data_IF_703470425724
#
_entry.id   IF_703470425724
#
_cell.length_a   1.000
_cell.length_b   1.000
_cell.length_c   1.000
_cell.angle_alpha   90.00
_cell.angle_beta   90.00
_cell.angle_gamma   90.00
#
_symmetry.space_group_name_H-M   'P 1'
#
loop_
_entity.id
_entity.type
_entity.pdbx_description
1 polymer ?
#
# COMPACT_ATOMS: atom_id res chain seq x y z
N UNK A 1 -37.19 -2.72 -8.81
CA UNK A 1 -36.84 -2.82 -7.91
C UNK A 1 -38.01 -2.70 -6.56
N UNK A 2 -38.71 -3.99 -5.97
CA UNK A 2 -39.67 -4.24 -5.05
C UNK A 2 -38.94 -3.84 -3.71
N UNK A 3 -40.19 -2.97 -3.21
CA UNK A 3 -39.97 -1.91 -2.21
C UNK A 3 -41.17 -3.24 -1.22
N UNK A 4 -41.08 -3.99 -0.01
CA UNK A 4 -41.37 -5.05 0.26
C UNK A 4 -41.85 -4.39 1.60
N UNK A 5 -43.13 -3.62 1.43
CA UNK A 5 -43.73 -2.59 2.61
C UNK A 5 -44.48 -4.09 3.68
N UNK A 6 -43.51 -3.80 4.78
CA UNK A 6 -44.62 -5.01 6.25
C UNK A 6 -45.56 -4.46 6.82
N UNK A 7 -47.09 -4.86 6.66
CA UNK A 7 -47.92 -4.52 7.41
C UNK A 7 -47.80 -5.34 8.66
N UNK A 8 -48.06 -4.04 9.34
CA UNK A 8 -48.23 -4.95 11.11
C UNK A 8 -49.48 -4.16 11.76
N UNK A 9 -50.27 -5.09 12.05
CA UNK A 9 -51.75 -3.75 13.05
C UNK A 9 -50.95 -4.00 14.19
N UNK A 10 -51.46 -2.48 14.64
CA UNK A 10 -51.47 -2.80 16.27
C UNK A 10 -52.72 -2.16 16.63
N UNK A 11 -53.74 -2.35 17.13
CA UNK A 11 -55.01 -1.94 17.90
C UNK A 11 -56.05 -1.37 16.89
N UNK A 12 -56.05 -1.59 15.97
CA UNK A 12 -57.25 -1.89 14.93
C UNK A 12 -56.91 -0.43 13.76
N UNK A 13 -55.80 0.23 13.62
CA UNK A 13 -55.05 0.99 12.35
C UNK A 13 -54.20 0.14 11.95
N UNK A 14 -54.38 0.23 10.47
CA UNK A 14 -53.14 -0.30 9.74
C UNK A 14 -51.97 0.94 9.28
N UNK A 15 -50.67 0.44 10.42
CA UNK A 15 -49.50 2.21 9.56
C UNK A 15 -48.67 1.17 8.72
N UNK A 16 -48.50 1.87 7.38
CA UNK A 16 -47.75 1.28 6.77
C UNK A 16 -46.48 1.46 7.26
N UNK A 17 -45.57 0.82 7.71
CA UNK A 17 -43.94 1.03 8.04
C UNK A 17 -43.42 0.96 6.84
N UNK A 18 -43.21 2.50 6.43
CA UNK A 18 -41.90 2.11 5.44
C UNK A 18 -40.55 2.00 5.97
N UNK A 19 -40.40 0.37 5.52
CA UNK A 19 -38.82 0.38 6.26
C UNK A 19 -38.00 1.04 5.46
N UNK A 20 -37.81 2.49 5.65
CA UNK A 20 -36.36 3.29 5.17
C UNK A 20 -35.49 2.07 5.38
N UNK A 21 -35.06 1.71 3.80
CA UNK A 21 -33.58 1.25 3.62
C UNK A 21 -32.94 2.53 3.65
N UNK A 22 -32.27 3.20 4.72
CA UNK A 22 -31.70 4.18 4.83
C UNK A 22 -30.47 4.00 3.76
N UNK A 23 -30.83 4.10 2.60
CA UNK A 23 -29.59 4.80 1.73
C UNK A 23 -28.65 5.46 2.26
N UNK A 24 -27.45 5.20 1.60
CA UNK A 24 -26.24 6.47 2.02
C UNK A 24 -26.57 7.59 1.63
N UNK A 25 -27.03 8.63 2.22
CA UNK A 25 -27.62 10.00 1.67
C UNK A 25 -26.49 10.69 3.05
N UNK A 26 -25.62 11.02 3.24
CA UNK A 26 -24.77 11.60 4.33
C UNK A 26 -23.63 11.46 3.27
N UNK A 27 -23.05 13.24 3.38
CA UNK A 27 -22.15 13.59 2.48
C UNK A 27 -20.52 12.84 2.77
N UNK A 28 -20.08 12.07 4.14
CA UNK A 28 -19.33 11.69 4.27
C UNK A 28 -19.64 10.11 3.46
N UNK A 29 -20.86 9.42 3.76
CA UNK A 29 -20.62 8.52 2.85
C UNK A 29 -20.66 8.37 1.38
N UNK A 30 -21.06 8.82 0.90
CA UNK A 30 -21.17 9.32 -0.69
C UNK A 30 -19.36 9.34 -0.83
N UNK A 31 -18.99 10.35 -0.12
CA UNK A 31 -16.97 10.80 0.10
C UNK A 31 -16.20 9.12 0.05
N UNK A 32 -16.33 8.66 1.13
CA UNK A 32 -16.44 6.94 1.15
C UNK A 32 -16.70 6.31 0.32
N UNK A 33 -17.50 6.14 -0.17
CA UNK A 33 -17.63 5.17 -1.37
C UNK A 33 -17.04 5.47 -2.82
N UNK A 34 -17.14 6.88 -3.31
CA UNK A 34 -16.56 7.48 -4.51
C UNK A 34 -15.08 7.22 -4.09
N UNK A 35 -14.44 7.41 -2.98
CA UNK A 35 -12.95 7.87 -2.93
C UNK A 35 -12.14 6.28 -3.08
N UNK A 36 -13.25 5.10 -1.93
CA UNK A 36 -12.76 3.77 -2.08
C UNK A 36 -12.88 2.94 -3.20
N UNK A 37 -14.30 3.61 -4.22
CA UNK A 37 -14.25 3.00 -5.81
C UNK A 37 -13.43 3.23 -6.56
N UNK A 38 -12.31 4.49 -6.49
CA UNK A 38 -11.34 4.97 -6.83
C UNK A 38 -10.29 4.48 -6.46
N UNK A 39 -10.20 4.21 -5.61
CA UNK A 39 -8.67 3.77 -4.47
C UNK A 39 -8.53 2.09 -5.29
N UNK A 40 -9.93 1.46 -5.24
CA UNK A 40 -10.26 0.01 -5.92
C UNK A 40 -9.84 -0.19 -7.85
N UNK A 41 -10.38 0.92 -8.13
CA UNK A 41 -10.12 0.67 -9.58
C UNK A 41 -8.61 1.00 -9.84
N UNK A 42 -8.07 2.02 -9.29
CA UNK A 42 -6.45 2.12 -9.91
C UNK A 42 -5.33 1.65 -9.19
N UNK A 43 -5.83 1.09 -7.93
CA UNK A 43 -4.80 -0.17 -7.28
C UNK A 43 -4.92 -1.40 -7.87
N UNK A 44 -6.07 -2.23 -7.95
CA UNK A 44 -5.89 -3.27 -8.74
C UNK A 44 -5.17 -3.01 -10.08
N UNK A 45 -5.57 -1.89 -10.73
CA UNK A 45 -4.98 -1.68 -12.06
C UNK A 45 -3.59 -1.52 -11.74
N UNK A 46 -2.96 -0.29 -11.42
CA UNK A 46 -1.85 -0.03 -11.15
C UNK A 46 -0.52 -1.17 -10.03
N UNK A 47 -1.56 -1.56 -9.26
CA UNK A 47 -0.39 -2.45 -8.68
C UNK A 47 -0.53 -4.22 -9.24
N UNK A 48 -1.68 -4.46 -10.62
CA UNK A 48 -1.73 -5.15 -11.47
C UNK A 48 -0.66 -5.38 -12.29
N UNK A 49 -0.61 -4.22 -12.82
CA UNK A 49 0.87 -3.95 -13.29
C UNK A 49 2.37 -4.02 -13.13
N UNK A 50 2.02 -3.35 -11.99
CA UNK A 50 3.62 -3.39 -10.77
C UNK A 50 3.96 -5.38 -10.60
N UNK A 51 3.15 -5.69 -10.18
CA UNK A 51 3.25 -7.25 -9.96
C UNK A 51 3.51 -8.15 -11.75
N UNK A 52 2.81 -7.75 -12.63
CA UNK A 52 3.61 -8.49 -13.83
C UNK A 52 4.66 -7.91 -14.21
N UNK A 53 5.00 -6.46 -14.47
CA UNK A 53 6.35 -5.89 -15.06
C UNK A 53 7.49 -6.76 -13.95
N UNK A 54 7.41 -6.65 -12.95
CA UNK A 54 8.44 -6.53 -11.38
C UNK A 54 8.44 -8.13 -12.02
N UNK A 55 7.54 -8.91 -12.01
CA UNK A 55 7.38 -10.30 -11.84
C UNK A 55 7.81 -11.65 -13.05
N UNK A 56 7.75 -10.85 -14.51
CA UNK A 56 7.15 -11.26 -15.39
C UNK A 56 8.57 -10.77 -16.22
N UNK A 57 9.03 -9.58 -16.40
CA UNK A 57 9.31 -8.34 -17.58
C UNK A 57 10.91 -8.14 -17.05
N UNK A 58 11.02 -7.57 -16.17
CA UNK A 58 12.53 -7.48 -15.28
C UNK A 58 13.23 -8.64 -14.69
N UNK A 59 14.67 -8.49 -14.35
CA UNK A 59 15.35 -9.46 -14.34
C UNK A 59 15.23 -9.22 -12.45
N UNK A 60 14.81 -10.34 -11.67
CA UNK A 60 15.15 -10.95 -10.67
C UNK A 60 16.17 -9.76 -9.69
N UNK A 61 15.77 -8.92 -8.84
CA UNK A 61 16.84 -8.03 -8.27
C UNK A 61 16.60 -8.44 -6.56
N UNK A 62 16.95 -7.41 -5.51
CA UNK A 62 16.69 -7.58 -4.57
C UNK A 62 15.99 -6.29 -4.15
N UNK A 63 15.40 -5.29 -5.24
CA UNK A 63 14.84 -3.94 -5.06
C UNK A 63 13.71 -4.56 -5.93
N UNK A 64 13.97 -5.33 -6.85
CA UNK A 64 12.15 -6.11 -7.85
C UNK A 64 11.76 -6.72 -6.97
N UNK A 65 12.11 -7.63 -6.08
CA UNK A 65 12.01 -8.42 -4.77
C UNK A 65 10.69 -7.53 -3.24
N UNK A 66 11.22 -6.38 -3.38
CA UNK A 66 10.60 -5.66 -2.50
C UNK A 66 9.56 -4.87 -3.14
N UNK A 67 9.18 -4.59 -4.20
CA UNK A 67 8.80 -3.79 -4.77
C UNK A 67 7.36 -4.67 -5.33
N UNK A 68 7.39 -5.84 -6.01
CA UNK A 68 6.66 -6.76 -5.61
C UNK A 68 6.10 -6.84 -4.78
N UNK A 69 7.36 -7.48 -3.38
CA UNK A 69 6.17 -8.11 -2.39
C UNK A 69 5.06 -6.88 -1.93
N UNK A 70 5.82 -5.45 -2.03
CA UNK A 70 4.82 -4.26 -1.90
C UNK A 70 3.09 -4.19 -2.50
N UNK A 71 3.73 -4.18 -4.13
CA UNK A 71 2.46 -4.25 -5.27
C UNK A 71 1.47 -5.63 -4.72
N UNK A 72 2.00 -6.53 -4.34
CA UNK A 72 0.99 -8.41 -3.92
C UNK A 72 0.00 -7.52 -3.04
N UNK A 73 0.78 -7.03 -1.62
CA UNK A 73 -0.08 -6.72 -0.23
C UNK A 73 -1.19 -5.49 -0.92
N UNK A 74 -0.55 -4.30 -1.55
CA UNK A 74 -2.04 -3.51 -1.95
C UNK A 74 -2.73 -3.68 -2.82
N UNK A 75 -3.03 -4.74 -3.71
CA UNK A 75 -3.23 -5.63 -4.85
C UNK A 75 -4.36 -6.06 -3.76
N UNK A 76 -4.02 -7.08 -2.47
CA UNK A 76 -4.87 -7.95 -1.97
C UNK A 76 -5.59 -7.29 -1.67
N UNK A 77 -5.13 -6.30 -0.71
CA UNK A 77 -6.07 -4.80 0.22
C UNK A 77 -7.17 -4.09 -0.95
N UNK A 78 -6.41 -3.73 -2.02
CA UNK A 78 -7.43 -3.05 -2.87
C UNK A 78 -8.26 -4.67 -3.65
N UNK A 79 -8.67 -5.48 -3.77
CA UNK A 79 -9.46 -5.98 -4.14
C UNK A 79 -10.70 -6.61 -2.94
N UNK A 80 -10.56 -6.34 -1.80
CA UNK A 80 -11.40 -6.64 -0.16
C UNK A 80 -11.79 -5.16 -0.46
N UNK A 81 -11.46 -3.70 -0.95
CA UNK A 81 -12.24 -2.84 -0.51
C UNK A 81 -13.78 -2.62 -0.88
N UNK A 82 -14.11 -3.31 -2.14
CA UNK A 82 -15.45 -2.93 -2.83
C UNK A 82 -16.38 -3.97 -1.54
N UNK A 83 -16.07 -4.83 -0.80
CA UNK A 83 -16.67 -5.43 0.15
C UNK A 83 -17.03 -4.04 1.47
N UNK A 84 -16.20 -3.33 1.64
CA UNK A 84 -16.37 -2.21 2.83
C UNK A 84 -17.23 -1.06 2.11
N UNK A 85 -17.21 -0.56 0.74
CA UNK A 85 -17.86 -0.06 0.17
C UNK A 85 -19.50 -0.31 0.09
N UNK A 86 -19.56 -1.72 -0.39
CA UNK A 86 -21.02 -2.51 0.45
C UNK A 86 -21.62 -2.03 1.59
N UNK A 87 -20.54 -2.39 2.45
CA UNK A 87 -21.03 -2.44 3.56
C UNK A 87 -21.72 -0.81 3.82
N UNK A 88 -21.19 -0.04 4.04
CA UNK A 88 -21.33 1.58 3.75
C UNK A 88 -22.61 2.10 3.27
N UNK A 89 -22.58 1.07 1.73
CA UNK A 89 -23.94 2.05 1.30
C UNK A 89 -25.01 1.43 1.64
N UNK A 90 -25.04 0.07 2.44
CA UNK A 90 -26.11 -0.45 2.29
C UNK A 90 -26.35 -0.53 3.93
N UNK A 91 -25.60 0.22 4.77
CA UNK A 91 -25.55 0.31 6.16
C UNK A 91 -25.69 -0.72 6.72
N UNK A 92 -25.71 -2.24 5.78
CA UNK A 92 -25.92 -3.53 6.42
C UNK A 92 -24.53 -4.50 5.87
N UNK A 93 -23.89 -5.15 6.40
CA UNK A 93 -23.15 -6.40 6.61
C UNK A 93 -23.63 -7.92 5.96
N UNK A 94 -23.42 -7.98 4.58
CA UNK A 94 -24.41 -9.07 4.38
C UNK A 94 -23.61 -10.31 3.94
N UNK A 95 -22.10 -10.00 4.15
CA UNK A 95 -21.42 -11.09 3.32
C UNK A 95 -20.71 -12.68 4.83
N UNK A 96 -21.69 -12.23 5.90
CA UNK A 96 -21.14 -13.17 6.39
C UNK A 96 -20.07 -12.66 7.69
N UNK A 97 -19.93 -13.54 9.02
CA UNK A 97 -18.98 -13.40 9.95
C UNK A 97 -17.45 -13.40 9.42
N UNK A 98 -17.37 -14.55 8.46
CA UNK A 98 -16.03 -14.86 8.14
C UNK A 98 -15.43 -13.53 7.41
N UNK A 99 -16.33 -13.39 6.43
CA UNK A 99 -15.61 -12.67 5.27
C UNK A 99 -15.53 -10.40 6.23
N UNK A 100 -16.39 -10.37 7.81
CA UNK A 100 -15.75 -9.25 8.42
C UNK A 100 -14.63 -9.03 8.81
N UNK A 101 -13.96 -10.65 9.67
CA UNK A 101 -12.75 -10.83 10.12
C UNK A 101 -11.73 -10.82 8.82
N UNK A 102 -11.76 -11.63 7.57
CA UNK A 102 -11.13 -11.28 6.64
C UNK A 102 -10.59 -9.92 6.24
N UNK A 103 -11.42 -9.54 6.14
CA UNK A 103 -11.54 -7.69 6.02
C UNK A 103 -10.34 -7.32 6.72
N UNK A 104 -10.55 -7.25 7.83
CA UNK A 104 -10.05 -6.55 8.76
C UNK A 104 -8.77 -6.92 9.07
N UNK A 105 -8.39 -8.66 9.19
CA UNK A 105 -7.36 -8.80 9.24
C UNK A 105 -6.29 -8.52 7.27
N UNK A 106 -6.86 -8.81 6.92
CA UNK A 106 -6.40 -8.26 5.04
C UNK A 106 -5.85 -6.61 5.42
N UNK A 107 -6.67 -5.75 5.46
CA UNK A 107 -6.73 -4.37 6.24
C UNK A 107 -5.23 -4.21 6.95
N UNK A 108 -5.57 -4.73 7.62
CA UNK A 108 -3.89 -4.71 9.14
C UNK A 108 -3.01 -5.50 8.53
N UNK A 109 -2.99 -6.68 7.51
CA UNK A 109 -1.48 -6.93 7.24
C UNK A 109 -1.03 -6.39 5.98
N UNK A 110 -2.06 -5.15 5.54
CA UNK A 110 -1.63 -4.36 4.15
C UNK A 110 -0.38 -3.42 4.80
N UNK A 111 -1.09 -2.73 5.90
CA UNK A 111 -0.51 -1.98 7.09
C UNK A 111 0.78 -2.35 7.71
N UNK A 112 0.49 -3.53 8.07
CA UNK A 112 1.98 -3.71 8.33
C UNK A 112 2.98 -4.17 7.34
N UNK A 113 2.77 -5.43 6.20
CA UNK A 113 3.47 -5.17 5.40
C UNK A 113 4.05 -4.05 4.90
N UNK A 114 3.21 -3.49 4.45
CA UNK A 114 3.73 -1.88 3.94
C UNK A 114 4.83 -1.21 4.20
N UNK A 115 4.65 -0.95 5.73
CA UNK A 115 5.40 -0.40 6.61
C UNK A 115 6.96 -1.18 6.79
N UNK A 116 6.79 -2.52 6.94
CA UNK A 116 7.85 -3.23 7.28
C UNK A 116 8.53 -3.16 5.64
N UNK A 117 8.07 -3.50 4.73
CA UNK A 117 8.56 -3.61 3.71
C UNK A 117 9.14 -1.65 3.63
N UNK A 118 8.76 -0.64 3.98
CA UNK A 118 9.46 0.67 3.78
C UNK A 118 10.44 0.47 4.41
N UNK A 119 10.47 0.53 5.90
CA UNK A 119 11.74 0.09 6.99
C UNK A 119 13.06 -1.13 6.04
N UNK A 120 12.51 -1.84 5.73
CA UNK A 120 13.31 -3.32 4.97
C UNK A 120 14.28 -2.40 3.86
N UNK A 121 12.92 -1.20 2.74
CA UNK A 121 14.36 -0.60 2.08
C UNK A 121 15.13 0.54 2.79
N UNK A 122 14.02 1.45 3.54
CA UNK A 122 15.50 1.84 3.91
C UNK A 122 16.54 1.81 4.97
N UNK A 123 16.74 0.46 5.35
CA UNK A 123 17.76 -0.18 5.80
C UNK A 123 18.82 -0.83 4.66
N UNK A 124 18.23 -1.53 3.96
CA UNK A 124 18.80 -1.85 2.41
C UNK A 124 19.59 -1.05 1.48
N UNK A 125 18.97 0.44 1.99
CA UNK A 125 19.52 1.63 1.24
C UNK A 125 21.05 2.08 2.22
N UNK A 126 20.51 2.10 3.33
CA UNK A 126 21.60 2.38 4.39
C UNK A 126 22.78 1.44 4.80
N UNK A 127 22.36 0.16 4.15
CA UNK A 127 23.45 -0.65 3.61
C UNK A 127 24.63 -0.69 2.60
N UNK A 128 24.00 -0.40 1.77
CA UNK A 128 24.32 0.11 0.20
C UNK A 128 25.22 0.98 0.04
N UNK A 129 24.75 2.26 0.90
CA UNK A 129 25.33 3.39 0.90
C UNK A 129 26.43 3.45 2.36
N UNK A 130 26.62 2.83 3.11
CA UNK A 130 27.55 2.31 4.49
C UNK A 130 28.64 1.98 3.93
N UNK A 131 28.00 0.58 3.09
CA UNK A 131 29.03 -0.51 3.30
C UNK A 131 29.19 -1.14 1.63
N UNK A 132 29.24 -0.29 0.77
CA UNK A 132 28.95 -0.72 -0.91
C UNK A 132 29.75 -2.22 -1.38
N UNK A 133 30.82 -2.03 -0.83
CA UNK A 133 31.53 -3.50 -1.34
C UNK A 133 31.15 -4.70 -0.90
N UNK A 134 30.94 -4.36 0.71
CA UNK A 134 30.04 -5.60 1.47
C UNK A 134 28.52 -5.75 0.60
N UNK A 135 28.09 -5.26 0.67
CA UNK A 135 26.37 -5.38 -0.20
C UNK A 135 26.85 -5.94 -1.77
N UNK A 136 27.36 -5.38 -2.77
CA UNK A 136 27.93 -6.28 -3.63
C UNK A 136 27.94 -7.71 -3.86
N UNK A 137 28.87 -7.72 -2.58
CA UNK A 137 29.05 -9.69 -2.30
C UNK A 137 28.05 -10.03 -1.68
N UNK A 138 27.13 -10.01 -0.99
CA UNK A 138 26.82 -10.28 0.64
C UNK A 138 24.97 -10.28 0.08
N UNK A 139 24.62 -9.26 -0.54
CA UNK A 139 23.21 -8.93 -1.17
C UNK A 139 22.75 -9.38 -2.14
N UNK A 140 21.75 -10.48 -1.55
CA UNK A 140 21.56 -11.58 -2.73
C UNK A 140 19.75 -11.57 -2.82
N UNK A 141 19.25 -11.76 -3.83
CA UNK A 141 17.64 -12.03 -3.97
C UNK A 141 16.97 -13.37 -3.00
N UNK A 142 18.31 -14.10 -2.50
CA UNK A 142 17.35 -15.09 -1.84
C UNK A 142 17.54 -14.70 -0.21
N UNK A 143 18.54 -13.97 -0.04
CA UNK A 143 17.92 -13.27 1.20
C UNK A 143 16.89 -12.56 1.57
N UNK A 144 16.78 -11.69 0.52
CA UNK A 144 15.47 -10.46 0.29
C UNK A 144 14.49 -11.28 0.42
N UNK A 145 14.28 -12.07 -0.52
CA UNK A 145 13.04 -13.77 -0.47
C UNK A 145 12.84 -13.83 1.06
N UNK A 146 13.87 -14.44 1.80
CA UNK A 146 13.64 -14.67 3.30
C UNK A 146 13.02 -13.43 3.97
N UNK A 147 13.46 -12.29 3.62
CA UNK A 147 13.56 -11.34 4.42
C UNK A 147 11.74 -10.91 4.55
N UNK A 148 11.45 -10.81 2.86
CA UNK A 148 10.15 -10.70 3.02
C UNK A 148 9.12 -11.73 3.39
N UNK A 149 9.62 -12.72 3.19
CA UNK A 149 8.87 -14.36 3.92
C UNK A 149 8.53 -14.02 5.21
N UNK A 150 10.31 -13.43 6.27
CA UNK A 150 10.24 -12.72 7.69
C UNK A 150 8.79 -12.37 7.46
N UNK A 151 9.09 -10.81 6.93
CA UNK A 151 7.75 -9.68 7.27
C UNK A 151 6.73 -9.98 6.83
N UNK A 152 6.30 -11.09 5.93
CA UNK A 152 4.75 -11.51 5.76
C UNK A 152 4.46 -12.51 6.90
N UNK A 153 5.27 -13.29 7.17
CA UNK A 153 4.94 -13.58 8.98
C UNK A 153 4.80 -13.26 10.26
N UNK A 154 5.29 -12.04 10.33
CA UNK A 154 5.18 -11.15 11.66
C UNK A 154 4.07 -9.83 11.53
N UNK A 155 3.64 -9.97 10.11
CA UNK A 155 2.48 -9.11 9.75
C UNK A 155 1.19 -9.34 9.96
N UNK A 156 1.14 -11.14 9.77
CA UNK A 156 0.24 -11.78 9.64
C UNK A 156 -0.23 -11.72 11.05
N UNK A 157 0.98 -12.19 11.84
CA UNK A 157 0.70 -12.69 13.22
C UNK A 157 0.55 -11.32 13.80
N UNK A 158 0.55 -10.30 13.61
CA UNK A 158 0.27 -9.00 14.19
C UNK A 158 -0.86 -8.16 13.72
N UNK A 159 -1.37 -8.87 12.64
CA UNK A 159 -2.71 -8.77 12.39
C UNK A 159 -3.88 -9.99 12.62
N UNK A 160 -3.31 -10.95 13.37
CA UNK A 160 -4.50 -11.87 13.74
C UNK A 160 -5.49 -11.01 15.04
N UNK A 161 -4.96 -10.43 15.48
CA UNK A 161 -6.02 -9.66 17.05
C UNK A 161 -6.96 -8.80 16.30
N UNK A 162 -6.59 -8.30 14.69
CA UNK A 162 -7.79 -7.11 14.48
C UNK A 162 -9.19 -8.32 13.37
N UNK A 163 -8.67 -9.40 13.46
CA UNK A 163 -9.78 -10.81 12.66
C UNK A 163 -10.59 -10.99 13.88
N UNK A 164 -9.93 -11.36 15.16
CA UNK A 164 -10.50 -11.91 16.46
C UNK A 164 -11.41 -10.54 16.94
N UNK A 165 -10.92 -9.91 17.32
CA UNK A 165 -11.70 -8.95 17.78
C UNK A 165 -13.08 -7.93 16.72
N UNK A 166 -13.38 -8.85 15.52
CA UNK A 166 -14.34 -8.26 14.77
C UNK A 166 -15.27 -9.87 14.49
N UNK A 167 -16.70 -9.22 14.06
CA UNK A 167 -17.75 -9.69 14.07
C UNK A 167 -18.83 -9.15 13.70
N UNK A 168 -20.14 -10.19 13.23
CA UNK A 168 -21.12 -9.42 12.41
C UNK A 168 -22.05 -9.52 13.98
N UNK A 169 -22.35 -8.41 14.52
CA UNK A 169 -23.51 -8.02 15.66
C UNK A 169 -24.83 -7.30 14.81
N UNK A 170 -25.82 -7.63 14.63
CA UNK A 170 -26.75 -6.78 14.49
C UNK A 170 -26.69 -6.63 13.21
N UNK A 171 -26.64 -7.03 11.91
CA UNK A 171 -26.20 -7.02 10.46
C UNK A 171 -24.95 -5.84 10.43
N UNK A 172 -24.49 -5.28 11.31
CA UNK A 172 -23.02 -4.65 11.45
C UNK A 172 -22.18 -5.40 11.27
N UNK A 173 -20.88 -5.38 10.94
CA UNK A 173 -19.43 -5.55 11.16
C UNK A 173 -18.61 -4.52 11.89
N UNK A 174 -18.78 -5.22 12.96
CA UNK A 174 -18.01 -3.69 14.34
C UNK A 174 -16.95 -4.85 15.19
N UNK A 175 -16.70 -3.87 16.19
CA UNK A 175 -15.30 -4.62 16.91
C UNK A 175 -16.67 -5.10 18.27
N UNK A 176 -15.81 -6.53 18.61
CA UNK A 176 -16.09 -6.95 19.65
C UNK A 176 -15.21 -7.00 20.13
N UNK A 177 -14.95 -6.20 21.12
CA UNK A 177 -13.86 -6.39 22.59
C UNK A 177 -14.53 -6.76 23.47
N UNK A 178 -14.04 -7.83 24.68
CA UNK A 178 -14.35 -8.08 25.44
C UNK A 178 -14.16 -7.43 26.95
N UNK A 179 -13.01 -6.04 26.73
CA UNK A 179 -13.23 -5.15 27.53
C UNK A 179 -12.31 -3.88 27.37
N UNK A 180 -12.44 -2.88 27.84
CA UNK A 180 -12.19 -1.21 27.37
C UNK A 180 -10.06 -1.42 26.93
N UNK A 181 -9.94 -2.45 28.32
CA UNK A 181 -8.47 -2.47 28.07
C UNK A 181 -8.13 -3.24 27.34
N UNK A 182 -8.56 -4.12 26.16
CA UNK A 182 -8.31 -5.29 25.20
C UNK A 182 -9.05 -3.95 24.11
N UNK A 183 -9.82 -2.99 24.04
CA UNK A 183 -9.38 -1.97 22.84
C UNK A 183 -8.08 -1.29 23.08
N UNK A 184 -7.86 -0.84 24.11
CA UNK A 184 -6.95 0.82 24.31
C UNK A 184 -5.38 -0.63 24.20
N UNK A 185 -5.11 -2.02 24.36
CA UNK A 185 -3.90 -2.54 24.09
C UNK A 185 -3.86 -2.82 22.16
N UNK A 186 -5.07 -2.83 22.26
CA UNK A 186 -4.72 -3.16 20.64
C UNK A 186 -4.92 -1.96 19.46
N UNK A 187 -5.56 -0.99 20.43
CA UNK A 187 -4.97 0.57 19.42
C UNK A 187 -2.93 1.06 19.73
N UNK A 188 -2.79 0.58 21.01
CA UNK A 188 -1.50 0.57 21.50
C UNK A 188 -0.53 -0.06 20.75
N UNK A 189 -0.90 -1.24 20.85
CA UNK A 189 -0.29 -2.15 19.71
C UNK A 189 0.16 -1.86 18.33
N UNK A 190 -1.27 -1.49 17.87
CA UNK A 190 -1.27 -0.77 16.18
C UNK A 190 -0.65 0.44 16.24
N UNK A 191 -0.39 1.05 16.87
CA UNK A 191 0.34 2.63 16.53
C UNK A 191 2.22 2.22 17.21
N UNK A 192 2.38 1.50 18.14
CA UNK A 192 3.69 1.00 18.32
C UNK A 192 4.13 0.23 17.09
N UNK A 193 3.58 -0.93 16.95
CA UNK A 193 4.77 -1.54 16.06
C UNK A 193 3.56 -1.22 14.25
N UNK A 194 2.59 -0.68 14.05
CA UNK A 194 2.38 -0.19 12.55
C UNK A 194 2.84 0.83 11.72
N UNK A 195 3.36 1.78 13.39
CA UNK A 195 3.82 3.38 13.25
C UNK A 195 5.08 3.72 13.76
N UNK A 196 5.38 3.63 15.06
CA UNK A 196 6.59 4.67 15.73
C UNK A 196 7.50 3.38 15.39
N UNK A 197 8.00 1.97 16.07
CA UNK A 197 9.12 1.38 15.62
C UNK A 197 9.59 1.58 14.16
N UNK A 198 8.56 1.23 13.02
CA UNK A 198 9.29 1.53 11.50
C UNK A 198 9.65 2.65 11.45
N UNK A 199 8.89 3.70 12.49
CA UNK A 199 9.42 4.98 11.63
C UNK A 199 10.62 5.51 12.68
N UNK A 200 11.37 5.03 13.57
CA UNK A 200 12.32 5.18 14.11
C UNK A 200 13.61 4.44 13.03
N UNK A 201 13.08 3.65 12.81
CA UNK A 201 14.54 2.45 12.02
C UNK A 201 14.10 3.52 10.59
N UNK A 202 12.87 3.82 10.18
CA UNK A 202 13.37 4.79 8.95
C UNK A 202 13.85 6.11 8.99
N UNK A 203 13.78 6.82 9.52
CA UNK A 203 14.43 8.12 10.11
C UNK A 203 15.82 7.80 10.67
N UNK A 204 16.09 6.61 11.54
CA UNK A 204 17.85 6.57 11.47
C UNK A 204 18.28 6.15 9.91
N UNK A 205 18.05 5.38 9.24
CA UNK A 205 18.39 4.97 8.33
C UNK A 205 18.89 5.94 7.58
N UNK A 206 17.75 6.97 6.95
CA UNK A 206 17.46 7.91 6.54
C UNK A 206 19.01 9.13 6.78
N UNK A 207 19.05 9.41 8.34
CA UNK A 207 20.01 10.11 8.99
C UNK A 207 21.07 9.79 8.55
N UNK A 208 21.21 8.43 8.30
CA UNK A 208 23.24 7.73 8.66
C UNK A 208 23.33 8.06 7.06
N UNK A 209 22.41 7.84 6.14
CA UNK A 209 22.60 7.91 4.73
C UNK A 209 22.76 9.54 4.49
N UNK A 210 22.28 10.69 5.33
CA UNK A 210 22.22 11.94 4.49
C UNK A 210 24.31 12.07 5.16
N UNK A 211 24.29 11.77 6.56
CA UNK A 211 25.85 11.76 6.76
C UNK A 211 26.83 11.26 6.27
N UNK A 212 26.84 10.37 5.21
CA UNK A 212 27.20 9.61 4.50
C UNK A 212 27.46 10.28 3.35
N UNK A 213 26.27 10.93 2.44
CA UNK A 213 26.10 11.81 1.14
C UNK A 213 27.12 13.00 1.19
N UNK A 214 26.87 13.83 2.28
CA UNK A 214 27.25 14.64 3.06
C UNK A 214 28.89 14.88 3.03
N UNK A 215 29.41 13.90 3.44
CA UNK A 215 30.87 13.36 3.87
C UNK A 215 31.61 12.62 2.57
N UNK A 216 31.01 12.47 1.09
CA UNK A 216 31.73 11.80 -0.17
C UNK A 216 31.45 12.72 -1.23
N UNK A 217 30.64 13.66 -1.08
CA UNK A 217 30.63 14.87 -2.15
C UNK A 217 30.20 13.69 -3.59
N UNK A 218 29.06 13.14 -3.21
CA UNK A 218 28.69 11.90 -3.94
C UNK A 218 27.89 12.60 -5.14
N UNK A 219 27.39 13.63 -5.53
CA UNK A 219 26.45 14.14 -6.15
C UNK A 219 25.83 13.29 -7.58
N UNK A 220 26.18 12.02 -8.14
CA UNK A 220 25.63 11.02 -8.42
C UNK A 220 24.20 9.95 -8.09
N UNK A 221 24.46 9.81 -6.59
CA UNK A 221 23.93 8.99 -6.11
C UNK A 221 21.92 9.49 -5.14
N UNK A 222 21.52 11.01 -5.70
CA UNK A 222 20.57 11.51 -5.70
C UNK A 222 19.51 10.80 -6.04
N UNK A 223 19.24 10.09 -6.80
CA UNK A 223 18.08 8.98 -7.47
C UNK A 223 17.39 8.82 -6.57
N UNK A 224 17.86 7.30 -5.97
CA UNK A 224 17.30 6.37 -5.61
C UNK A 224 16.66 6.90 -4.14
N UNK A 225 17.59 7.81 -3.46
CA UNK A 225 17.41 8.59 -2.36
C UNK A 225 15.79 9.61 -2.37
N UNK A 226 15.60 9.42 -3.71
CA UNK A 226 14.31 11.09 -3.85
C UNK A 226 13.13 9.84 -3.46
N UNK A 227 13.33 8.83 -4.26
CA UNK A 227 12.06 7.64 -4.35
C UNK A 227 12.05 7.21 -2.89
N UNK A 228 12.78 6.56 -1.80
CA UNK A 228 12.73 6.49 -0.76
C UNK A 228 12.07 7.70 0.11
N UNK A 229 12.87 8.70 -0.16
CA UNK A 229 12.06 9.54 1.02
C UNK A 229 10.11 9.93 -0.01
N UNK A 230 9.86 9.94 -1.37
CA UNK A 230 8.93 9.99 -1.65
C UNK A 230 8.11 9.02 -0.79
N UNK A 231 8.21 7.63 -1.18
CA UNK A 231 7.56 6.82 -0.05
C UNK A 231 7.29 6.47 1.23
N UNK A 232 8.66 7.36 1.80
CA UNK A 232 8.19 7.14 3.42
C UNK A 232 6.73 8.80 3.49
N UNK A 233 7.49 9.71 2.76
CA UNK A 233 6.93 10.78 2.99
C UNK A 233 5.03 10.66 3.01
N UNK A 234 5.15 10.03 1.56
CA UNK A 234 3.49 9.08 1.38
C UNK A 234 2.83 8.67 2.44
N UNK A 235 3.17 7.60 3.04
CA UNK A 235 3.18 6.29 4.11
C UNK A 235 2.63 7.62 5.08
N UNK A 236 3.90 8.27 5.71
CA UNK A 236 3.35 9.07 7.05
C UNK A 236 1.94 9.95 6.36
N UNK A 237 1.70 10.59 5.18
CA UNK A 237 0.52 11.47 5.22
C UNK A 237 -0.53 10.65 4.99
N UNK A 238 -0.42 9.49 4.41
CA UNK A 238 -1.63 8.27 4.65
C UNK A 238 -2.22 8.11 5.80
N UNK A 239 -0.90 7.64 6.64
CA UNK A 239 -1.11 6.86 8.15
C UNK A 239 -1.31 7.90 8.86
N UNK A 240 -1.05 8.73 9.47
CA UNK A 240 -0.58 9.97 10.18
C UNK A 240 -2.37 9.75 10.96
N UNK A 241 -2.99 10.75 10.01
CA UNK A 241 -4.16 11.01 10.12
C UNK A 241 -4.72 9.58 11.27
N UNK A 242 -5.16 8.51 10.24
CA UNK A 242 -5.52 7.05 10.86
C UNK A 242 -5.06 7.18 12.73
N UNK A 243 -3.77 7.44 12.60
CA UNK A 243 -3.45 6.63 14.08
C UNK A 243 -4.03 7.73 14.90
N UNK A 244 -3.85 8.94 14.64
CA UNK A 244 -4.23 9.89 15.24
C UNK A 244 -5.64 10.07 15.89
N UNK A 245 -6.60 9.56 14.80
CA UNK A 245 -7.84 9.60 15.27
C UNK A 245 -8.18 8.50 15.98
N UNK A 246 -7.81 7.41 16.12
CA UNK A 246 -7.62 6.16 16.48
C UNK A 246 -7.28 6.35 17.83
N UNK A 247 -6.31 6.95 18.15
CA UNK A 247 -5.54 7.44 19.51
C UNK A 247 -7.15 8.36 20.39
N UNK A 248 -7.51 9.26 19.79
CA UNK A 248 -8.15 10.43 20.42
C UNK A 248 -9.62 9.56 20.46
N UNK A 249 -9.61 8.54 19.85
CA UNK A 249 -11.64 8.27 20.06
C UNK A 249 -10.59 7.03 21.09
N UNK A 250 -9.72 6.43 22.24
CA UNK A 250 -10.00 5.88 23.25
C UNK A 250 -10.27 7.07 24.63
N UNK A 251 -10.24 8.31 24.42
CA UNK A 251 -10.24 9.29 25.47
C UNK A 251 -11.63 10.53 25.03
N UNK A 252 -11.90 10.32 24.39
CA UNK A 252 -13.07 11.45 23.62
C UNK A 252 -14.03 10.42 23.07
N UNK A 253 -15.07 11.16 24.15
CA UNK A 253 -16.59 10.51 23.91
C UNK A 253 -17.14 11.12 22.33
N UNK A 254 -18.03 10.08 21.57
CA UNK A 254 -18.45 9.99 20.18
C UNK A 254 -18.83 11.22 19.90
N UNK A 255 -18.03 12.25 19.56
CA UNK A 255 -18.70 13.08 19.22
C UNK A 255 -18.28 13.49 17.47
N UNK A 256 -19.07 14.29 16.30
CA UNK A 256 -19.20 14.24 14.99
C UNK A 256 -18.07 14.08 14.54
N UNK A 257 -17.52 15.43 14.90
CA UNK A 257 -15.95 15.90 13.99
C UNK A 257 -15.32 14.46 14.47
N UNK A 258 -15.57 13.82 15.03
CA UNK A 258 -14.11 12.83 15.71
C UNK A 258 -14.51 11.57 14.98
N UNK A 259 -15.79 11.30 14.61
CA UNK A 259 -16.32 10.24 13.74
C UNK A 259 -16.02 10.65 12.06
N UNK A 260 -16.59 11.77 11.92
CA UNK A 260 -15.87 12.17 10.14
C UNK A 260 -14.05 12.26 10.04
N UNK A 261 -13.44 12.57 11.12
CA UNK A 261 -12.17 12.28 11.05
C UNK A 261 -11.76 10.94 11.16
N UNK A 262 -12.31 10.25 11.98
CA UNK A 262 -12.00 8.38 11.30
C UNK A 262 -12.05 8.45 10.22
N UNK A 263 -13.24 8.48 9.44
CA UNK A 263 -13.44 8.56 7.91
C UNK A 263 -12.94 8.74 6.85
N UNK A 264 -12.30 9.96 7.23
CA UNK A 264 -11.48 10.32 6.54
C UNK A 264 -9.69 9.92 6.80
N UNK A 265 -9.80 9.76 7.88
CA UNK A 265 -8.31 9.31 8.30
C UNK A 265 -7.92 7.98 7.59
N UNK A 266 -9.78 7.01 7.38
CA UNK A 266 -9.41 5.39 6.81
C UNK A 266 -9.70 5.91 5.46
N UNK A 267 -9.96 6.71 4.69
CA UNK A 267 -9.84 6.83 3.18
C UNK A 267 -8.49 7.13 3.20
N UNK A 268 -7.75 7.89 3.60
CA UNK A 268 -6.44 8.84 3.30
C UNK A 268 -5.54 7.46 2.90
N UNK A 269 -5.45 6.64 4.42
CA UNK A 269 -4.38 5.71 4.69
C UNK A 269 -4.75 4.12 3.53
N UNK A 270 -6.03 4.15 3.07
CA UNK A 270 -6.79 3.26 2.20
C UNK A 270 -5.73 3.39 0.50
N UNK A 271 -5.74 5.17 0.37
CA UNK A 271 -5.24 5.69 -1.07
C UNK A 271 -3.97 5.98 -0.99
N UNK A 272 -2.86 4.97 0.03
CA UNK A 272 -1.83 4.63 -0.13
C UNK A 272 -1.46 3.37 -0.77
N UNK A 273 -2.60 3.03 -0.87
CA UNK A 273 -2.27 1.14 -1.50
C UNK A 273 -1.83 1.74 -3.23
N UNK A 274 -3.02 2.98 -3.93
CA UNK A 274 -3.13 3.02 -5.15
C UNK A 274 -1.91 3.51 -5.60
N UNK A 275 -1.23 4.13 -4.75
CA UNK A 275 -0.53 5.65 -5.13
C UNK A 275 1.04 4.77 -5.05
N UNK A 276 1.54 3.92 -4.36
CA UNK A 276 2.61 3.38 -4.95
C UNK A 276 2.99 2.91 -6.60
N UNK A 277 2.20 2.49 -7.06
CA UNK A 277 2.41 2.13 -8.46
C UNK A 277 2.69 3.47 -8.96
N UNK A 278 2.14 4.91 -9.17
CA UNK A 278 2.56 6.02 -9.33
C UNK A 278 3.41 6.40 -8.91
N UNK A 279 4.50 5.60 -7.84
CA UNK A 279 5.73 6.31 -7.62
C UNK A 279 6.82 5.52 -7.85
N UNK A 280 6.58 4.50 -8.55
CA UNK A 280 7.66 3.70 -8.80
C UNK A 280 7.35 4.00 -10.50
N UNK A 281 6.50 3.81 -10.88
CA UNK A 281 6.42 4.76 -12.28
C UNK A 281 7.28 5.88 -12.90
N UNK A 282 6.77 6.97 -11.42
CA UNK A 282 7.80 8.51 -11.94
C UNK A 282 9.47 8.61 -11.80
N UNK A 283 9.58 7.09 -11.28
CA UNK A 283 11.19 7.31 -10.38
C UNK A 283 12.29 6.07 -10.64
N UNK A 284 11.51 4.89 -11.50
CA UNK A 284 12.08 4.24 -12.04
C UNK A 284 12.77 4.10 -13.54
N UNK A 285 13.54 4.64 -13.82
CA UNK A 285 14.54 4.41 -15.55
C UNK A 285 13.87 3.12 -15.68
N UNK A 286 14.18 2.35 -15.24
CA UNK A 286 14.07 0.52 -16.11
C UNK A 286 12.36 0.25 -16.20
N UNK A 287 11.98 0.61 -14.63
CA UNK A 287 10.82 0.31 -14.77
C UNK A 287 9.68 1.06 -15.78
N UNK A 288 10.05 2.07 -15.83
CA UNK A 288 9.26 3.55 -16.85
C UNK A 288 9.58 3.05 -17.98
N UNK A 289 10.97 2.91 -18.42
CA UNK A 289 11.12 2.31 -19.59
C UNK A 289 10.55 0.57 -19.91
N UNK A 290 9.80 -0.16 -19.62
CA UNK A 290 9.44 -1.30 -19.44
C UNK A 290 7.45 -1.04 -19.29
N UNK A 291 6.99 0.20 -18.83
CA UNK A 291 5.96 0.34 -18.53
C UNK A 291 5.55 0.84 -20.09
N UNK A 292 6.32 1.92 -20.28
CA UNK A 292 6.26 2.70 -21.58
C UNK A 292 6.50 1.13 -22.86
N UNK A 293 7.22 -0.09 -22.82
CA UNK A 293 7.08 -0.91 -23.82
C UNK A 293 5.77 -1.53 -24.22
N UNK A 294 5.10 -1.68 -22.50
CA UNK A 294 3.86 -2.14 -22.20
C UNK A 294 2.57 -1.70 -23.23
N UNK A 295 2.75 -0.22 -22.54
CA UNK A 295 1.64 0.56 -23.05
C UNK A 295 1.72 0.76 -24.62
N UNK A 296 2.47 0.75 -25.45
CA UNK A 296 3.00 1.01 -26.47
C UNK A 296 2.88 -0.53 -27.51
N UNK A 297 3.03 -1.57 -26.75
CA UNK A 297 2.88 -2.89 -27.54
C UNK A 297 1.27 -3.37 -27.39
N UNK A 298 0.36 -2.59 -26.91
CA UNK A 298 -0.84 -2.46 -26.73
C UNK A 298 -1.35 -1.57 -27.87
N UNK A 299 -0.82 -0.87 -28.57
CA UNK A 299 -1.09 0.15 -29.55
C UNK A 299 -0.49 -0.06 -30.42
N UNK A 300 -0.35 -1.48 -31.43
CA UNK A 300 0.13 -1.25 -32.92
C UNK A 300 1.56 -1.87 -32.81
N UNK A 301 1.69 -2.94 -33.98
CA UNK A 301 3.16 -3.54 -33.58
C UNK A 301 3.98 -2.99 -34.29
N UNK A 302 3.39 -2.19 -35.06
CA UNK A 302 4.35 -1.55 -36.31
C UNK A 302 5.11 -0.30 -35.94
N UNK A 303 4.84 0.37 -34.78
CA UNK A 303 5.36 1.78 -34.32
C UNK A 303 6.82 1.30 -33.40
N UNK A 304 6.65 0.26 -32.80
CA UNK A 304 7.31 -0.19 -31.63
C UNK A 304 9.11 -0.37 -32.15
N UNK A 305 8.92 -1.30 -33.70
CA UNK A 305 10.32 -1.33 -34.15
C UNK A 305 11.15 -0.34 -34.40
N UNK A 306 10.35 0.64 -35.09
CA UNK A 306 11.27 2.15 -35.55
C UNK A 306 12.16 2.79 -34.55
N UNK A 307 11.57 3.02 -33.37
CA UNK A 307 11.47 3.42 -32.24
C UNK A 307 12.75 2.91 -31.88
N UNK A 308 13.57 1.67 -31.68
CA UNK A 308 13.65 0.92 -30.76
C UNK A 308 15.31 0.51 -31.69
N UNK A 309 15.48 1.15 -33.32
CA UNK A 309 16.46 1.49 -33.85
C UNK A 309 17.27 2.52 -33.70
N UNK A 310 16.99 3.38 -33.02
CA UNK A 310 17.17 5.12 -33.48
C UNK A 310 18.23 5.11 -31.61
N UNK A 311 18.11 3.90 -30.70
CA UNK A 311 18.71 4.53 -29.78
C UNK A 311 19.90 3.29 -29.49
N UNK A 312 20.55 2.51 -30.00
CA UNK A 312 21.76 2.39 -30.06
C UNK A 312 22.97 3.18 -29.68
N UNK A 313 23.63 3.00 -28.80
CA UNK A 313 24.59 3.59 -28.55
C UNK A 313 26.00 2.98 -29.58
N UNK A 314 26.00 4.27 -30.37
CA UNK A 314 26.98 3.76 -31.26
C UNK A 314 28.52 3.40 -30.03
N UNK A 315 29.00 2.16 -30.92
CA UNK A 315 30.42 1.54 -30.07
C UNK A 315 31.22 2.53 -30.81
N UNK A 316 32.46 2.89 -30.03
CA UNK A 316 33.54 3.57 -30.65
C UNK A 316 34.24 3.02 -31.41
N UNK A 317 34.26 3.15 -32.67
CA UNK A 317 34.91 2.48 -33.30
C UNK A 317 36.61 2.59 -33.19
N UNK A 318 37.38 1.10 -32.40
CA UNK A 318 39.06 1.63 -32.49
C UNK A 318 39.33 1.32 -33.77
N UNK A 319 40.15 2.35 -34.63
CA UNK A 319 40.59 2.45 -35.75
C UNK A 319 42.07 1.64 -35.50
N UNK A 320 41.92 0.67 -35.62
CA UNK A 320 43.61 -0.04 -36.02
C UNK A 320 44.22 0.73 -37.51
N UNK A 321 45.11 1.49 -36.83
CA UNK A 321 45.93 2.41 -37.81
C UNK A 321 47.34 1.12 -37.28
N UNK A 322 47.03 0.10 -38.15
CA UNK A 322 48.58 -0.54 -38.35
C UNK A 322 49.81 0.31 -38.99
N UNK A 323 50.74 0.35 -38.50
CA UNK A 323 51.84 1.16 -38.79
C UNK A 323 52.85 0.41 -38.69
N UNK A 324 53.41 -0.47 -40.08
CA UNK A 324 54.30 -1.00 -40.48
C UNK A 324 55.79 0.13 -40.21
N UNK A 325 56.69 -0.46 -39.53
CA UNK A 325 58.04 0.77 -39.82
C UNK A 325 58.96 -0.77 -39.40
N UNK A 326 59.55 -0.76 -41.13
CA UNK A 326 60.99 -1.39 -40.63
C UNK A 326 62.03 -0.33 -40.26
N UNK A 327 62.83 -0.48 -39.75
CA UNK A 327 64.46 -0.81 -39.80
C UNK A 327 64.89 -1.02 -38.57
#
# INVERSE_FOLDING_TARGET
IDLQSTMISVSGNYTWLKESSSLCTDATCVLYAVMNTVIFTLGVAGNGVVIWIAGFKMKKSVVTTWYLSLAVSDFIYCCILPFGVVHKVKMAWIFGSFMCKVRYFIKSLNMYSSIFIFATISMDRCVVSTFPVWAQNKRTTRKASLIVLLVWVISALLSTPSALFRDKKNKLCSSDYKSVEDHIASVVCRVIFGFVIPLVVIITSYVIIMQKLKSKQMANSKKPFKIMTALIVTFLICWLPFHIFSILSLNYKKTVWLKTGKEVGVIVANANSCLNPFLYAFMGKDFKKQCYAVLTSTGSPSVAQEKFISYQPQKPQVNSSTDNFCD
#
